data_IF_614257942913
#
_entry.id   IF_614257942913
#
_cell.length_a   1.000
_cell.length_b   1.000
_cell.length_c   1.000
_cell.angle_alpha   90.00
_cell.angle_beta   90.00
_cell.angle_gamma   90.00
#
_symmetry.space_group_name_H-M   'P 1'
#
loop_
_entity.id
_entity.type
_entity.pdbx_description
1 polymer ?
#
# COMPACT_ATOMS: atom_id res chain seq x y z
N UNK A 1 35.17 16.14 29.32
CA UNK A 1 33.90 15.37 30.21
C UNK A 1 33.20 15.55 28.94
N UNK A 2 32.94 13.93 28.80
CA UNK A 2 32.18 13.08 27.37
C UNK A 2 30.79 13.82 27.22
N UNK A 3 30.34 14.73 26.93
CA UNK A 3 28.46 14.61 26.85
C UNK A 3 28.13 13.40 26.26
N UNK A 4 27.79 12.46 27.15
CA UNK A 4 27.45 10.71 26.40
C UNK A 4 26.36 11.26 26.05
N UNK A 5 25.88 10.40 24.68
CA UNK A 5 25.48 10.77 23.60
C UNK A 5 24.22 9.08 24.60
N UNK A 6 22.54 9.16 24.84
CA UNK A 6 22.38 8.46 25.15
C UNK A 6 21.10 7.73 24.25
N UNK A 7 20.89 6.26 24.18
CA UNK A 7 20.39 5.71 23.12
C UNK A 7 19.06 5.89 23.25
N UNK A 8 18.58 7.11 24.19
CA UNK A 8 17.00 7.42 24.28
C UNK A 8 17.32 8.99 23.25
N UNK A 9 18.11 9.34 23.44
CA UNK A 9 18.28 10.56 22.76
C UNK A 9 19.01 10.74 20.93
N UNK A 10 19.46 9.34 20.85
CA UNK A 10 19.96 8.88 19.31
C UNK A 10 18.20 8.50 18.82
N UNK A 11 17.51 7.42 19.57
CA UNK A 11 16.12 7.04 19.14
C UNK A 11 15.35 8.46 18.91
N UNK A 12 15.51 9.15 20.05
CA UNK A 12 14.37 10.51 19.72
C UNK A 12 15.18 11.55 18.30
N UNK A 13 16.38 11.45 18.48
CA UNK A 13 16.77 12.36 16.89
C UNK A 13 16.37 11.42 15.71
N UNK A 14 16.31 10.34 15.61
CA UNK A 14 16.27 9.34 14.51
C UNK A 14 14.23 9.28 14.09
N UNK A 15 13.49 9.19 15.41
CA UNK A 15 12.36 9.71 15.31
C UNK A 15 11.83 11.13 14.93
N UNK A 16 12.41 12.01 14.99
CA UNK A 16 12.33 12.90 14.54
C UNK A 16 12.68 13.64 13.42
N UNK A 17 13.98 12.95 12.75
CA UNK A 17 14.47 13.03 11.58
C UNK A 17 13.35 12.06 10.44
N UNK A 18 12.79 10.96 11.16
CA UNK A 18 11.79 10.93 10.00
C UNK A 18 10.52 10.63 10.14
N UNK A 19 10.18 11.52 11.34
CA UNK A 19 8.94 12.15 11.47
C UNK A 19 8.81 13.77 10.23
N UNK A 20 9.73 14.53 10.41
CA UNK A 20 10.55 15.23 9.56
C UNK A 20 10.48 14.89 7.86
N UNK A 21 10.56 14.05 7.35
CA UNK A 21 10.72 13.38 6.03
C UNK A 21 9.16 13.05 5.89
N UNK A 22 8.38 12.81 6.33
CA UNK A 22 6.86 11.42 6.89
C UNK A 22 6.05 12.72 7.02
N UNK A 23 6.19 14.30 7.58
CA UNK A 23 4.91 14.99 7.73
C UNK A 23 4.37 15.89 6.81
N UNK A 24 4.03 15.42 5.74
CA UNK A 24 3.37 16.97 4.92
C UNK A 24 1.58 16.69 5.69
N UNK A 25 1.27 17.80 5.63
CA UNK A 25 -0.54 18.29 6.58
C UNK A 25 -1.18 17.49 5.86
N UNK A 26 -1.13 16.36 4.77
CA UNK A 26 -2.04 15.98 3.61
C UNK A 26 -1.69 14.42 4.47
N UNK A 27 -1.06 13.92 4.95
CA UNK A 27 -1.06 12.47 5.87
C UNK A 27 -2.08 12.44 6.83
N UNK A 28 -2.39 13.34 7.79
CA UNK A 28 -3.76 13.01 8.70
C UNK A 28 -4.76 12.64 8.08
N UNK A 29 -5.08 13.57 7.04
CA UNK A 29 -6.28 13.48 6.63
C UNK A 29 -6.75 12.00 5.96
N UNK A 30 -5.67 11.57 4.85
CA UNK A 30 -5.16 10.46 4.10
C UNK A 30 -5.43 9.02 5.34
N UNK A 31 -4.53 9.32 6.88
CA UNK A 31 -5.19 8.49 7.33
C UNK A 31 -6.19 8.20 8.14
N UNK A 32 -6.70 9.39 8.70
CA UNK A 32 -8.23 9.29 8.75
C UNK A 32 -9.73 8.57 7.84
N UNK A 33 -9.60 9.32 6.10
CA UNK A 33 -9.97 8.45 5.31
C UNK A 33 -10.08 6.86 5.30
N UNK A 34 -8.49 6.59 4.99
CA UNK A 34 -8.47 5.12 4.87
C UNK A 34 -8.56 4.06 6.13
N UNK A 35 -8.66 5.23 7.38
CA UNK A 35 -9.15 3.99 8.78
C UNK A 35 -10.81 4.03 9.03
N UNK A 36 -11.41 4.51 8.41
CA UNK A 36 -12.86 5.01 8.01
C UNK A 36 -13.65 3.88 7.09
N UNK A 37 -13.10 3.57 6.46
CA UNK A 37 -12.93 2.76 5.48
C UNK A 37 -13.65 1.23 6.26
N UNK A 38 -14.71 0.48 5.44
CA UNK A 38 -15.23 -0.83 5.87
C UNK A 38 -14.27 -1.87 4.92
N UNK A 39 -12.80 -2.42 5.23
CA UNK A 39 -12.81 -2.79 4.59
C UNK A 39 -11.43 -3.69 5.86
N UNK A 40 -10.78 -4.32 5.17
CA UNK A 40 -10.39 -5.38 6.34
C UNK A 40 -9.02 -5.00 6.69
N UNK A 41 -8.60 -5.20 8.31
CA UNK A 41 -7.39 -4.55 8.59
C UNK A 41 -6.03 -4.57 7.89
N UNK A 42 -6.09 -5.75 7.06
CA UNK A 42 -4.87 -5.85 6.17
C UNK A 42 -4.58 -5.06 5.20
N UNK A 43 -5.85 -4.79 4.31
CA UNK A 43 -6.02 -4.09 2.95
C UNK A 43 -5.86 -2.42 3.63
N UNK A 44 -6.51 -1.59 5.07
CA UNK A 44 -6.26 -0.87 5.78
C UNK A 44 -4.46 -0.24 6.00
N UNK A 45 -3.56 -1.50 6.55
CA UNK A 45 -2.25 -1.45 6.62
C UNK A 45 -1.77 -1.75 5.45
N UNK A 46 -2.02 -2.26 4.32
CA UNK A 46 -1.46 -2.09 2.88
C UNK A 46 -1.71 -0.33 2.38
N UNK A 47 -2.71 -0.01 2.28
CA UNK A 47 -3.10 1.20 2.03
C UNK A 47 -2.19 2.47 2.62
N UNK A 48 -2.13 1.91 3.64
CA UNK A 48 -1.37 2.96 4.91
C UNK A 48 0.13 3.09 4.67
N UNK A 49 0.81 1.75 3.93
CA UNK A 49 1.98 1.55 3.89
C UNK A 49 2.48 1.76 2.44
N UNK A 50 1.44 2.33 1.36
CA UNK A 50 1.14 2.73 0.25
C UNK A 50 1.46 4.36 0.53
N UNK A 51 0.74 4.73 1.20
CA UNK A 51 0.39 6.32 1.16
C UNK A 51 1.84 6.77 1.63
N UNK A 52 2.50 6.04 2.51
CA UNK A 52 3.90 6.15 3.05
C UNK A 52 5.21 5.89 2.34
N UNK A 53 4.82 5.31 0.88
CA UNK A 53 5.77 4.72 -0.14
C UNK A 53 6.91 4.31 0.45
N UNK A 54 6.06 3.08 1.68
CA UNK A 54 6.77 1.82 1.97
C UNK A 54 6.43 0.28 1.63
N UNK A 55 5.92 0.31 0.26
CA UNK A 55 6.09 -1.00 -0.12
C UNK A 55 7.53 -1.28 -1.28
N UNK A 56 7.64 -2.41 -0.99
CA UNK A 56 9.01 -2.65 -1.72
C UNK A 56 8.86 -2.42 -3.52
N UNK A 57 8.61 -1.50 -3.72
CA UNK A 57 9.25 -1.12 -5.42
C UNK A 57 10.47 -0.67 -5.42
N UNK A 58 10.89 -1.37 -6.62
CA UNK A 58 12.22 -0.83 -7.46
C UNK A 58 12.80 0.67 -6.66
N UNK A 59 12.09 1.34 -7.21
CA UNK A 59 12.60 2.79 -6.89
C UNK A 59 12.66 3.40 -5.26
N UNK A 60 11.48 2.75 -4.56
CA UNK A 60 11.91 2.46 -2.74
C UNK A 60 12.94 1.64 -2.59
N UNK A 61 13.36 0.61 -3.29
CA UNK A 61 14.16 -0.30 -2.24
C UNK A 61 15.49 0.58 -2.87
N UNK A 62 15.85 1.38 -3.85
CA UNK A 62 17.02 1.57 -4.40
C UNK A 62 17.28 2.99 -3.55
N UNK A 63 16.48 3.48 -3.12
CA UNK A 63 16.58 4.72 -2.13
C UNK A 63 17.21 4.16 -0.93
N UNK A 64 16.24 2.77 -0.34
CA UNK A 64 16.97 2.66 0.63
C UNK A 64 18.55 2.10 0.65
N UNK A 65 18.93 2.00 -0.25
CA UNK A 65 20.64 1.51 -1.09
C UNK A 65 20.53 0.29 -0.49
N UNK A 66 19.28 -0.66 -0.65
CA UNK A 66 18.98 -2.17 -0.27
C UNK A 66 19.99 -2.82 -2.01
N UNK A 67 21.49 -3.23 -1.48
CA UNK A 67 22.27 -4.01 -2.60
C UNK A 67 21.69 -5.18 -3.04
N UNK A 68 22.15 -5.52 -4.49
CA UNK A 68 21.74 -6.52 -4.99
C UNK A 68 20.30 -6.67 -5.82
N UNK A 69 19.33 -5.69 -5.66
CA UNK A 69 18.58 -5.50 -6.96
C UNK A 69 19.00 -5.31 -7.97
N UNK A 70 18.36 -6.24 -8.78
CA UNK A 70 18.68 -6.24 -10.60
C UNK A 70 19.06 -4.73 -10.97
N UNK A 71 19.96 -4.47 -11.97
CA UNK A 71 20.52 -3.31 -12.48
C UNK A 71 19.52 -2.19 -13.41
N UNK A 72 17.84 -3.02 -13.06
CA UNK A 72 16.96 -2.02 -13.63
C UNK A 72 15.71 -1.69 -12.88
N UNK A 73 15.33 0.00 -12.74
CA UNK A 73 14.43 0.35 -11.96
C UNK A 73 12.93 0.00 -12.97
N UNK A 74 12.98 -1.09 -13.89
CA UNK A 74 11.92 -0.67 -14.64
C UNK A 74 10.51 -1.86 -13.96
N UNK A 75 9.35 -1.38 -13.96
CA UNK A 75 8.24 -2.32 -13.77
C UNK A 75 8.52 -3.47 -14.16
N UNK A 76 8.37 -4.60 -12.92
CA UNK A 76 8.45 -5.77 -12.98
C UNK A 76 6.94 -6.23 -14.34
N UNK A 77 5.85 -5.40 -14.21
CA UNK A 77 4.93 -6.23 -14.90
C UNK A 77 5.03 -5.67 -16.30
N UNK A 78 5.22 -4.41 -16.71
CA UNK A 78 5.06 -3.62 -18.16
C UNK A 78 6.73 -3.37 -18.76
N UNK A 79 7.17 -3.27 -17.97
CA UNK A 79 8.82 -3.24 -18.15
C UNK A 79 9.06 -1.92 -19.37
N UNK A 80 8.47 -0.51 -19.32
CA UNK A 80 7.72 0.17 -19.96
C UNK A 80 8.32 1.83 -19.19
N UNK A 81 8.23 1.34 -17.97
CA UNK A 81 8.06 2.92 -17.26
C UNK A 81 8.81 2.41 -15.43
N UNK A 82 9.52 3.33 -14.77
CA UNK A 82 9.91 3.57 -13.55
C UNK A 82 9.06 2.37 -12.22
N UNK A 83 9.07 1.63 -11.76
CA UNK A 83 8.62 0.52 -10.84
C UNK A 83 8.48 1.55 -9.63
N UNK A 84 7.57 2.24 -9.82
CA UNK A 84 6.61 3.42 -8.62
C UNK A 84 6.05 2.74 -7.59
N UNK A 85 5.16 3.11 -6.68
CA UNK A 85 4.01 2.13 -6.40
C UNK A 85 2.96 3.37 -7.12
N UNK A 86 3.12 3.93 -7.12
CA UNK A 86 2.22 5.50 -8.21
C UNK A 86 1.98 3.93 -10.01
N UNK A 87 3.24 3.57 -10.34
CA UNK A 87 3.27 3.00 -11.61
C UNK A 87 2.20 1.80 -11.33
N UNK A 88 2.89 0.68 -10.27
CA UNK A 88 3.00 -0.54 -10.02
C UNK A 88 1.48 -0.78 -9.61
N UNK A 89 0.51 0.50 -9.08
CA UNK A 89 -0.81 -0.26 -8.55
C UNK A 89 -1.48 1.00 -9.57
N UNK A 90 -1.49 1.48 -10.10
CA UNK A 90 -2.02 2.16 -10.45
C UNK A 90 -2.43 2.62 -12.02
N UNK A 91 -1.02 3.20 -12.48
CA UNK A 91 -0.56 3.53 -13.88
C UNK A 91 -0.53 2.10 -14.90
N UNK A 92 -0.09 1.13 -14.17
CA UNK A 92 0.69 0.30 -14.94
C UNK A 92 -0.30 -0.10 -15.70
N UNK A 93 0.16 -0.62 -17.37
CA UNK A 93 -1.60 -1.13 -18.18
C UNK A 93 -1.75 -2.23 -17.89
N UNK A 94 -0.91 -3.32 -17.32
CA UNK A 94 -0.85 -4.94 -16.44
C UNK A 94 -2.13 -4.55 -15.30
N UNK A 95 -1.84 -3.70 -14.19
CA UNK A 95 -2.11 -3.71 -13.43
C UNK A 95 -3.65 -3.27 -13.70
N UNK A 96 -4.04 -1.81 -14.42
CA UNK A 96 -5.46 -1.35 -14.89
C UNK A 96 -5.96 -2.83 -15.42
N UNK A 97 -5.70 -3.88 -16.62
CA UNK A 97 -5.96 -5.04 -16.90
C UNK A 97 -6.72 -5.72 -15.86
N UNK A 98 -5.88 -6.43 -14.93
CA UNK A 98 -6.24 -7.03 -13.84
C UNK A 98 -7.42 -6.33 -12.75
N UNK A 99 -7.45 -5.54 -12.52
CA UNK A 99 -8.79 -4.59 -12.13
C UNK A 99 -9.85 -4.20 -12.79
N UNK A 100 -9.81 -4.46 -14.39
CA UNK A 100 -10.72 -4.48 -15.32
C UNK A 100 -11.46 -5.64 -15.32
N UNK A 101 -10.75 -6.96 -15.34
CA UNK A 101 -11.18 -8.06 -14.90
C UNK A 101 -11.64 -8.55 -13.42
N UNK A 102 -10.85 -7.46 -12.55
CA UNK A 102 -11.69 -7.94 -11.42
C UNK A 102 -13.14 -6.88 -11.04
N UNK A 103 -13.58 -6.27 -11.47
CA UNK A 103 -14.49 -4.95 -11.77
C UNK A 103 -15.40 -6.21 -12.81
N UNK A 104 -15.27 -6.77 -13.55
CA UNK A 104 -16.41 -7.73 -14.06
C UNK A 104 -16.71 -8.70 -13.46
N UNK A 105 -15.52 -9.43 -12.47
CA UNK A 105 -16.05 -10.76 -11.73
C UNK A 105 -16.59 -10.19 -10.63
N UNK A 106 -16.91 -9.06 -9.68
CA UNK A 106 -17.26 -8.69 -8.66
C UNK A 106 -18.56 -7.83 -8.96
N UNK A 107 -19.38 -7.59 -10.69
CA UNK A 107 -20.18 -6.88 -10.74
C UNK A 107 -20.10 -5.11 -10.13
N UNK A 108 -19.07 -4.75 -10.52
CA UNK A 108 -18.67 -3.26 -9.66
C UNK A 108 -18.12 -2.32 -10.93
N UNK A 109 -19.05 -0.95 -10.99
CA UNK A 109 -18.32 -0.22 -11.96
C UNK A 109 -17.89 0.73 -11.07
N UNK A 110 -16.37 0.69 -11.36
CA UNK A 110 -15.63 1.60 -10.88
C UNK A 110 -14.97 2.54 -11.75
N UNK A 111 -15.44 4.12 -11.92
CA UNK A 111 -15.02 4.64 -13.21
C UNK A 111 -13.49 5.27 -12.86
N UNK A 112 -12.03 4.75 -13.45
CA UNK A 112 -11.08 5.40 -13.37
C UNK A 112 -10.44 6.66 -13.81
N UNK A 113 -11.28 7.90 -13.69
CA UNK A 113 -11.24 9.14 -13.86
C UNK A 113 -10.08 9.72 -12.68
N UNK A 114 -8.33 10.18 -12.70
CA UNK A 114 -8.30 11.26 -12.01
C UNK A 114 -7.98 11.48 -10.56
N UNK A 115 -7.06 11.83 -10.20
CA UNK A 115 -6.28 10.89 -8.64
C UNK A 115 -6.12 9.94 -7.72
N UNK A 116 -4.86 9.54 -7.89
CA UNK A 116 -4.42 7.98 -7.13
C UNK A 116 -5.37 7.63 -6.04
N UNK A 117 -5.10 8.45 -5.20
CA UNK A 117 -6.19 8.71 -4.09
C UNK A 117 -7.75 8.10 -3.80
N UNK A 118 -8.32 9.05 -4.60
CA UNK A 118 -9.04 8.97 -4.97
C UNK A 118 -9.86 7.88 -5.50
N UNK A 119 -9.27 7.22 -6.92
CA UNK A 119 -8.97 5.88 -7.29
C UNK A 119 -9.00 4.71 -6.00
N UNK A 120 -7.84 3.98 -5.15
CA UNK A 120 -8.22 3.50 -4.12
C UNK A 120 -8.93 3.91 -2.93
N UNK A 121 -9.73 4.97 -2.48
CA UNK A 121 -10.66 5.34 -1.51
C UNK A 121 -11.99 5.12 -2.45
N UNK A 122 -12.64 5.28 -3.75
CA UNK A 122 -13.33 4.50 -4.57
C UNK A 122 -13.58 3.01 -4.40
N UNK A 123 -12.65 2.65 -5.11
CA UNK A 123 -12.26 1.08 -5.24
C UNK A 123 -13.18 0.68 -4.06
N UNK A 124 -11.86 0.96 -2.56
CA UNK A 124 -12.33 0.87 -1.92
C UNK A 124 -13.76 0.52 -0.73
N UNK A 125 -14.53 2.10 -1.56
CA UNK A 125 -15.87 2.01 -0.84
C UNK A 125 -16.61 1.89 -1.65
N UNK A 126 -16.54 1.01 -3.15
CA UNK A 126 -17.33 0.36 -3.99
C UNK A 126 -17.45 -0.78 -3.60
N UNK A 127 -16.45 -1.55 -2.29
CA UNK A 127 -17.04 -2.60 -1.48
C UNK A 127 -18.14 -2.77 -0.82
N UNK A 128 -18.05 -1.77 -0.36
CA UNK A 128 -19.55 -1.28 0.57
C UNK A 128 -20.89 -1.75 0.39
N UNK A 129 -20.92 -2.16 -0.77
CA UNK A 129 -22.19 -3.12 -1.12
C UNK A 129 -22.18 -4.36 -0.56
N UNK A 130 -21.19 -5.12 -0.56
CA UNK A 130 -20.86 -6.72 -0.32
C UNK A 130 -20.66 -6.93 1.68
N UNK A 131 -21.07 -5.69 2.29
CA UNK A 131 -21.24 -5.75 3.65
C UNK A 131 -22.14 -6.50 4.53
N UNK A 132 -22.31 -7.60 3.99
CA UNK A 132 -22.23 -8.91 5.02
C UNK A 132 -21.34 -9.42 5.79
N UNK A 133 -21.15 -8.87 6.99
CA UNK A 133 -20.19 -9.43 8.13
C UNK A 133 -19.83 -10.78 7.48
N UNK A 134 -20.74 -11.90 7.10
CA UNK A 134 -20.48 -13.10 6.49
C UNK A 134 -19.53 -13.43 5.63
N UNK A 135 -19.55 -12.25 4.34
CA UNK A 135 -18.83 -12.31 3.29
C UNK A 135 -16.91 -12.25 3.65
N UNK A 136 -17.22 -11.29 4.17
CA UNK A 136 -15.50 -10.98 4.90
C UNK A 136 -15.46 -12.27 5.73
N UNK A 137 -16.02 -12.26 6.80
CA UNK A 137 -15.67 -13.32 7.33
C UNK A 137 -15.12 -14.72 6.74
N UNK A 138 -15.65 -14.93 5.75
CA UNK A 138 -15.68 -16.65 4.86
C UNK A 138 -13.75 -16.04 4.11
N UNK A 139 -13.78 -14.91 2.93
CA UNK A 139 -12.75 -14.41 3.02
C UNK A 139 -11.72 -14.62 3.71
N UNK A 140 -11.25 -13.89 4.80
CA UNK A 140 -10.52 -13.90 6.06
C UNK A 140 -10.38 -15.72 6.33
N UNK A 141 -11.19 -16.38 6.56
CA UNK A 141 -11.30 -17.60 7.04
C UNK A 141 -10.46 -18.39 5.94
N UNK A 142 -10.79 -18.34 4.56
CA UNK A 142 -9.82 -18.84 3.69
C UNK A 142 -8.47 -18.81 3.42
N UNK A 143 -7.73 -17.34 3.69
CA UNK A 143 -6.89 -16.73 3.53
C UNK A 143 -5.94 -17.72 4.97
N UNK A 144 -6.59 -17.70 6.09
CA UNK A 144 -6.34 -18.08 7.50
C UNK A 144 -6.09 -19.47 7.17
N UNK A 145 -6.68 -20.52 6.52
CA UNK A 145 -6.84 -21.60 5.83
C UNK A 145 -5.26 -21.79 4.72
N UNK A 146 -5.31 -21.27 4.27
CA UNK A 146 -4.06 -21.61 3.04
C UNK A 146 -2.65 -20.86 3.89
N UNK A 147 -3.11 -19.65 4.14
CA UNK A 147 -1.66 -19.68 5.84
C UNK A 147 -1.14 -20.87 6.41
N UNK A 148 -2.40 -21.61 7.09
CA UNK A 148 -1.75 -22.98 8.11
C UNK A 148 -1.71 -24.15 6.91
N UNK A 149 -2.04 -24.31 5.58
CA UNK A 149 -1.39 -25.48 4.44
C UNK A 149 -0.12 -24.94 4.27
N UNK A 150 0.60 -23.35 3.98
CA UNK A 150 1.58 -23.21 3.98
C UNK A 150 2.96 -23.43 4.78
N UNK A 151 2.83 -23.70 6.02
CA UNK A 151 3.26 -23.40 7.20
C UNK A 151 3.66 -25.65 7.44
N UNK A 152 3.25 -26.69 6.64
CA UNK A 152 3.39 -28.01 7.13
C UNK A 152 4.70 -28.55 5.59
#
# INVERSE_FOLDING_TARGET
MEEGYTTREGYKRLCDELDRENLEKGSEERFVSLWKMSVSFRIRAFGWRAFLDRLPTKIQLRKRIITGLQDSILCMLCSQEEETIQHLLFNCDISKRIYGEVEKWIEIECSFELHIWKHFLNWCSSFRSYSNLASIYYINLEDEKQYHFQQR
#
